data_IF_923296673574
#
_entry.id   IF_923296673574
#
_cell.length_a   1.000
_cell.length_b   1.000
_cell.length_c   1.000
_cell.angle_alpha   90.00
_cell.angle_beta   90.00
_cell.angle_gamma   90.00
#
_symmetry.space_group_name_H-M   'P 1'
#
loop_
_entity.id
_entity.type
_entity.pdbx_description
1 polymer ?
#
# COMPACT_ATOMS: atom_id res chain seq x y z
N UNK A 1 -0.59 -34.34 -10.31
CA UNK A 1 -0.91 -32.88 -10.73
C UNK A 1 -0.28 -32.58 -9.08
N UNK A 2 0.65 -31.30 -9.12
CA UNK A 2 0.85 -30.58 -7.41
C UNK A 2 -0.35 -29.92 -7.71
N UNK A 3 -0.65 -29.97 -6.21
CA UNK A 3 -1.38 -29.39 -5.47
C UNK A 3 -1.98 -27.88 -5.83
N UNK A 4 -3.14 -27.27 -6.65
CA UNK A 4 -3.19 -26.18 -6.50
C UNK A 4 -3.10 -25.30 -5.17
N UNK A 5 -3.52 -25.74 -4.30
CA UNK A 5 -3.91 -25.85 -2.79
C UNK A 5 -2.15 -24.82 -1.98
N UNK A 6 -1.06 -25.21 -2.88
CA UNK A 6 0.13 -24.64 -2.10
C UNK A 6 0.63 -23.33 -2.71
N UNK A 7 0.36 -23.17 -3.97
CA UNK A 7 0.69 -21.57 -4.56
C UNK A 7 -0.48 -20.61 -4.39
N UNK A 8 -1.81 -20.92 -3.69
CA UNK A 8 -2.55 -20.28 -3.31
C UNK A 8 -2.22 -19.98 -1.92
N UNK A 9 -1.84 -20.69 -0.62
CA UNK A 9 -1.56 -20.90 0.74
C UNK A 9 0.25 -20.22 0.64
N UNK A 10 0.48 -19.89 -0.19
CA UNK A 10 2.15 -18.85 -0.65
C UNK A 10 1.78 -17.63 -0.86
N UNK A 11 0.66 -17.54 -1.99
CA UNK A 11 0.23 -16.00 -2.02
C UNK A 11 -0.48 -15.59 -0.96
N UNK A 12 -1.14 -16.67 -0.22
CA UNK A 12 -1.74 -16.15 0.96
C UNK A 12 -0.64 -16.13 2.16
N UNK A 13 0.04 -16.25 2.42
CA UNK A 13 1.36 -16.35 3.83
C UNK A 13 1.91 -14.53 3.54
N UNK A 14 2.31 -13.96 1.94
CA UNK A 14 2.14 -13.31 1.47
C UNK A 14 1.45 -12.28 1.41
N UNK A 15 -0.04 -12.59 2.26
CA UNK A 15 -1.15 -11.70 1.72
C UNK A 15 -1.94 -11.55 3.37
N UNK A 16 -1.98 -10.20 3.88
CA UNK A 16 -3.25 -9.93 4.56
C UNK A 16 -4.05 -10.67 3.40
N UNK A 17 -4.80 -11.71 3.36
CA UNK A 17 -5.59 -11.51 2.23
C UNK A 17 -6.86 -10.69 2.33
N UNK A 18 -7.43 -10.31 1.03
CA UNK A 18 -8.37 -9.56 0.80
C UNK A 18 -9.48 -10.24 0.98
N UNK A 19 -9.06 -12.15 1.09
CA UNK A 19 -10.08 -12.64 1.53
C UNK A 19 -10.76 -12.35 2.52
N UNK A 20 -10.19 -11.60 4.10
CA UNK A 20 -10.12 -11.45 5.42
C UNK A 20 -11.10 -10.33 5.18
N UNK A 21 -11.73 -9.27 4.26
CA UNK A 21 -12.56 -8.60 3.75
C UNK A 21 -13.68 -9.00 3.34
N UNK A 22 -13.82 -9.89 2.71
CA UNK A 22 -15.13 -10.48 1.90
C UNK A 22 -15.61 -11.87 2.05
N UNK A 23 -16.10 -11.85 3.38
CA UNK A 23 -17.38 -12.93 3.30
C UNK A 23 -17.88 -13.26 4.68
N UNK A 24 -18.21 -12.79 5.57
CA UNK A 24 -18.39 -12.85 6.95
C UNK A 24 -19.56 -14.19 7.45
N UNK A 25 -19.55 -14.64 5.99
CA UNK A 25 -20.40 -16.25 6.22
C UNK A 25 -19.46 -17.39 5.73
N UNK A 26 -18.15 -17.18 5.20
CA UNK A 26 -17.17 -18.00 4.97
C UNK A 26 -17.12 -19.29 6.36
N UNK A 27 -17.02 -20.63 5.78
CA UNK A 27 -16.98 -21.24 6.75
C UNK A 27 -15.57 -21.29 7.46
N UNK A 28 -14.90 -21.02 7.03
CA UNK A 28 -13.27 -21.26 7.21
C UNK A 28 -13.25 -20.03 8.21
N UNK A 29 -13.69 -18.81 8.17
CA UNK A 29 -13.50 -18.18 9.46
C UNK A 29 -14.54 -18.06 10.77
N UNK A 30 -15.69 -19.13 10.50
CA UNK A 30 -16.36 -19.47 11.75
C UNK A 30 -15.45 -20.73 12.67
N UNK A 31 -14.34 -21.25 11.86
CA UNK A 31 -13.33 -22.28 12.33
C UNK A 31 -12.50 -22.06 12.84
N UNK A 32 -11.77 -20.52 12.40
CA UNK A 32 -10.95 -20.40 12.52
C UNK A 32 -11.03 -19.63 14.14
N UNK A 33 -12.45 -18.82 14.32
CA UNK A 33 -12.70 -18.13 15.99
C UNK A 33 -13.54 -19.37 16.81
N UNK A 34 -13.33 -20.58 16.44
CA UNK A 34 -13.88 -21.44 17.20
C UNK A 34 -12.17 -21.86 17.89
N UNK A 35 -11.35 -21.98 17.26
CA UNK A 35 -9.85 -22.12 17.48
C UNK A 35 -9.25 -21.23 18.60
N UNK A 36 -9.53 -19.59 18.01
CA UNK A 36 -9.06 -18.66 18.74
C UNK A 36 -10.03 -18.73 20.27
N UNK A 37 -11.17 -19.23 20.14
CA UNK A 37 -11.95 -18.72 21.79
C UNK A 37 -11.38 -20.30 22.31
N UNK A 38 -11.00 -21.29 21.79
CA UNK A 38 -10.32 -22.32 22.83
C UNK A 38 -8.76 -22.03 23.10
N UNK A 39 -7.86 -21.34 22.82
CA UNK A 39 -6.88 -20.75 22.65
C UNK A 39 -6.72 -20.04 23.89
N UNK A 40 -7.63 -19.15 23.92
CA UNK A 40 -7.85 -17.68 25.24
C UNK A 40 -8.61 -18.44 26.42
N UNK A 41 -9.07 -19.22 26.31
CA UNK A 41 -10.19 -19.77 27.77
C UNK A 41 -8.98 -20.53 28.55
N UNK A 42 -7.97 -20.75 28.48
CA UNK A 42 -7.02 -21.36 28.82
C UNK A 42 -5.98 -21.08 29.44
N UNK A 43 -5.16 -19.77 29.74
CA UNK A 43 -4.23 -19.23 31.00
C UNK A 43 -4.44 -17.84 31.15
N UNK A 44 -4.31 -18.32 32.48
CA UNK A 44 -4.05 -16.33 33.27
C UNK A 44 -2.99 -16.03 32.65
N UNK A 45 -2.80 -14.51 32.60
CA UNK A 45 -1.19 -13.86 32.41
C UNK A 45 -0.51 -14.03 33.54
N UNK A 46 0.79 -14.21 34.54
CA UNK A 46 1.57 -13.54 34.92
C UNK A 46 1.71 -12.71 34.76
N UNK A 47 1.37 -11.95 35.85
CA UNK A 47 2.15 -10.22 35.58
C UNK A 47 3.99 -10.39 35.75
N UNK A 48 5.08 -9.86 34.77
CA UNK A 48 5.93 -9.41 34.97
C UNK A 48 6.02 -7.79 34.91
N UNK A 49 6.47 -7.45 35.94
CA UNK A 49 7.04 -6.02 36.08
C UNK A 49 7.97 -5.89 35.58
N UNK A 50 8.94 -4.79 34.88
CA UNK A 50 9.98 -4.58 34.55
C UNK A 50 10.15 -3.01 35.87
N UNK A 51 11.65 -3.16 36.12
CA UNK A 51 12.24 -1.99 36.85
C UNK A 51 12.76 -1.08 35.96
N UNK A 52 12.36 0.09 36.12
CA UNK A 52 13.04 1.24 35.56
C UNK A 52 14.57 1.47 36.59
N UNK A 53 15.79 1.67 35.07
CA UNK A 53 16.70 2.69 35.39
C UNK A 53 16.91 3.24 34.42
N UNK A 54 17.24 4.15 35.02
CA UNK A 54 17.53 5.80 34.21
C UNK A 54 18.91 5.77 33.97
N UNK A 55 19.40 6.44 32.57
CA UNK A 55 20.78 7.19 32.49
C UNK A 55 20.71 7.61 30.98
N UNK A 56 20.55 8.92 30.13
CA UNK A 56 20.71 10.23 30.59
C UNK A 56 22.25 10.04 29.88
N UNK A 57 22.04 10.97 28.25
CA UNK A 57 22.76 11.91 27.63
C UNK A 57 22.32 12.05 26.64
N UNK A 58 21.84 13.47 26.46
CA UNK A 58 22.47 14.90 25.57
C UNK A 58 22.36 14.91 24.22
N UNK A 59 21.97 16.17 24.05
CA UNK A 59 21.49 16.38 22.54
C UNK A 59 22.38 17.17 22.09
N UNK A 60 22.94 17.17 20.98
CA UNK A 60 23.62 18.02 19.56
C UNK A 60 22.76 18.46 18.29
N UNK A 61 22.51 19.62 18.58
CA UNK A 61 21.91 20.40 17.79
C UNK A 61 22.88 20.65 16.32
N UNK A 62 22.15 21.18 15.00
CA UNK A 62 22.79 21.57 14.07
C UNK A 62 21.71 21.90 12.80
N UNK A 63 21.48 23.02 13.01
CA UNK A 63 21.72 23.44 11.35
C UNK A 63 21.07 23.76 10.34
N UNK A 64 19.79 24.33 10.20
CA UNK A 64 18.97 24.67 9.29
C UNK A 64 19.17 24.49 7.70
N UNK A 65 18.32 24.06 6.82
CA UNK A 65 17.26 25.06 5.58
C UNK A 65 15.96 24.96 5.40
N UNK A 66 15.36 26.22 5.42
CA UNK A 66 13.99 26.54 5.88
C UNK A 66 13.74 26.98 4.00
N UNK A 67 13.36 26.20 3.32
CA UNK A 67 12.55 26.32 2.03
C UNK A 67 10.83 26.31 2.83
N UNK A 68 10.27 27.62 2.41
CA UNK A 68 8.65 27.62 2.41
C UNK A 68 7.73 26.73 1.76
N UNK A 69 7.35 26.38 2.49
CA UNK A 69 5.90 25.14 2.08
C UNK A 69 4.98 25.46 2.81
N UNK A 70 3.74 26.46 2.15
CA UNK A 70 2.30 26.78 2.87
C UNK A 70 1.45 25.72 2.93
N UNK A 71 1.86 24.78 3.62
CA UNK A 71 1.12 23.76 4.55
C UNK A 71 0.95 23.63 6.07
N UNK A 72 0.16 23.88 6.08
CA UNK A 72 0.20 23.70 8.12
C UNK A 72 0.86 22.49 8.47
N UNK A 73 1.43 22.24 9.32
CA UNK A 73 1.41 20.88 9.97
C UNK A 73 0.50 20.06 10.32
N UNK A 74 0.62 18.87 10.01
CA UNK A 74 -0.52 18.19 10.73
C UNK A 74 -0.89 17.96 12.48
N UNK A 75 0.17 18.70 13.11
CA UNK A 75 -0.07 18.76 14.71
C UNK A 75 -0.89 20.31 14.69
N UNK A 76 -1.21 21.51 14.03
CA UNK A 76 -1.50 22.54 14.51
C UNK A 76 -3.23 22.77 13.65
N UNK A 77 -4.25 21.84 13.89
CA UNK A 77 -5.59 21.84 13.55
C UNK A 77 -6.25 22.13 14.82
N UNK A 78 -6.92 23.53 15.18
CA UNK A 78 -7.75 24.40 15.80
C UNK A 78 -8.83 23.44 16.78
N UNK A 79 -8.28 23.29 18.12
CA UNK A 79 -8.92 22.72 19.33
C UNK A 79 -9.88 23.75 19.35
N UNK A 80 -10.99 24.29 18.83
CA UNK A 80 -12.16 24.88 19.33
C UNK A 80 -12.72 23.39 19.98
N UNK A 81 -13.29 24.43 21.38
CA UNK A 81 -13.99 22.73 22.19
C UNK A 81 -15.58 23.36 21.81
N UNK A 82 -16.09 22.42 21.03
CA UNK A 82 -17.10 22.43 20.22
C UNK A 82 -17.95 21.19 21.42
N UNK A 83 -18.82 21.76 21.55
CA UNK A 83 -20.17 21.38 22.53
C UNK A 83 -20.41 19.56 22.36
N UNK A 84 -20.32 18.73 23.08
CA UNK A 84 -20.26 17.28 23.55
C UNK A 84 -21.50 16.85 23.71
N UNK A 85 -22.80 17.28 22.76
CA UNK A 85 -24.03 16.82 23.32
C UNK A 85 -24.23 15.88 22.20
N UNK A 86 -23.67 16.03 21.03
CA UNK A 86 -24.04 14.51 19.76
C UNK A 86 -22.77 13.94 19.86
N UNK A 87 -22.90 12.63 19.62
CA UNK A 87 -21.63 11.71 19.21
C UNK A 87 -21.37 12.17 17.93
N UNK A 88 -20.22 12.94 18.29
CA UNK A 88 -19.33 13.47 16.89
C UNK A 88 -19.74 12.49 15.88
N UNK A 89 -20.53 12.16 14.51
CA UNK A 89 -20.88 12.11 13.57
C UNK A 89 -19.67 10.79 13.60
N UNK A 90 -20.15 9.51 13.58
CA UNK A 90 -18.56 8.56 13.73
C UNK A 90 -17.58 8.86 12.25
N UNK A 91 -18.34 9.25 11.14
CA UNK A 91 -17.47 9.98 10.23
C UNK A 91 -17.13 11.04 10.05
N UNK A 92 -17.28 12.09 10.80
CA UNK A 92 -17.20 14.00 10.79
C UNK A 92 -15.98 14.23 10.20
N UNK A 93 -14.65 13.46 11.06
CA UNK A 93 -13.40 13.80 10.89
C UNK A 93 -13.12 14.02 9.29
N UNK A 94 -13.55 12.53 8.93
CA UNK A 94 -13.55 11.79 7.19
C UNK A 94 -14.31 12.73 6.27
N UNK A 95 -15.61 13.18 7.06
CA UNK A 95 -16.39 13.76 6.19
C UNK A 95 -16.09 15.20 5.31
N UNK A 96 -15.39 15.74 6.76
CA UNK A 96 -15.17 17.43 6.52
C UNK A 96 -13.25 17.44 6.02
N UNK A 97 -12.59 16.36 5.87
CA UNK A 97 -11.17 15.77 5.65
C UNK A 97 -11.47 15.89 3.72
N UNK A 98 -13.02 15.11 3.57
CA UNK A 98 -13.08 14.44 2.13
C UNK A 98 -13.83 15.83 1.23
N UNK A 99 -14.60 16.47 1.75
CA UNK A 99 -15.15 17.26 1.78
C UNK A 99 -14.08 18.91 1.17
N UNK A 100 -13.31 19.05 1.90
CA UNK A 100 -11.96 20.03 1.63
C UNK A 100 -11.06 19.58 0.98
N UNK A 101 -10.98 18.79 0.42
CA UNK A 101 -10.15 17.62 -0.62
C UNK A 101 -10.58 17.57 -1.97
N UNK A 102 -12.17 17.52 -1.92
CA UNK A 102 -13.30 17.68 -3.18
C UNK A 102 -13.16 19.28 -3.67
N UNK A 103 -13.00 20.03 -2.33
CA UNK A 103 -13.32 21.47 -2.77
C UNK A 103 -12.19 22.12 -3.24
N UNK A 104 -10.77 21.86 -3.01
CA UNK A 104 -9.57 21.80 -3.38
C UNK A 104 -9.40 22.04 -5.01
N UNK A 105 -8.71 22.98 -5.13
CA UNK A 105 -7.91 23.33 -6.62
C UNK A 105 -7.15 22.66 -6.62
N UNK A 106 -6.66 22.12 -7.78
CA UNK A 106 -5.02 21.70 -8.18
C UNK A 106 -4.92 20.75 -9.45
N UNK A 107 -3.66 20.39 -9.46
CA UNK A 107 -2.97 19.51 -10.46
C UNK A 107 -3.40 18.05 -9.99
N UNK A 108 -3.81 17.13 -10.77
CA UNK A 108 -4.28 16.11 -10.46
C UNK A 108 -3.66 15.22 -9.06
N UNK A 109 -2.13 15.26 -9.20
CA UNK A 109 -1.54 14.92 -8.20
C UNK A 109 -1.68 15.47 -6.64
N UNK A 110 -1.59 17.03 -7.02
CA UNK A 110 -1.95 18.15 -5.60
C UNK A 110 -3.60 17.69 -5.09
N UNK A 111 -4.61 17.13 -5.90
CA UNK A 111 -6.05 16.64 -5.55
C UNK A 111 -6.01 14.94 -5.26
N UNK A 112 -5.06 14.33 -5.77
CA UNK A 112 -4.97 12.75 -5.19
C UNK A 112 -4.43 12.71 -3.74
N UNK A 113 -3.13 13.51 -3.37
CA UNK A 113 -2.42 13.80 -2.40
C UNK A 113 -3.79 14.36 -1.25
N UNK A 114 -4.28 15.07 -1.37
CA UNK A 114 -5.34 15.32 -0.66
C UNK A 114 -6.43 14.21 -0.30
N UNK A 115 -7.19 13.71 -1.54
CA UNK A 115 -7.38 12.42 -1.30
C UNK A 115 -7.06 11.29 -0.72
N UNK A 116 -5.82 11.00 -0.70
CA UNK A 116 -5.23 9.78 -0.19
C UNK A 116 -5.35 10.13 1.03
N UNK A 117 -4.89 11.78 1.91
CA UNK A 117 -4.65 12.08 3.21
C UNK A 117 -6.01 12.16 3.93
N UNK A 118 -7.19 12.49 3.51
CA UNK A 118 -8.23 12.59 3.70
C UNK A 118 -9.21 11.17 4.05
N UNK A 119 -8.66 10.52 3.32
CA UNK A 119 -8.95 9.32 3.79
C UNK A 119 -8.45 8.40 4.36
N UNK A 120 -7.48 8.65 5.16
CA UNK A 120 -6.49 7.97 6.12
C UNK A 120 -6.71 9.18 7.14
N UNK A 121 -7.53 9.95 7.73
CA UNK A 121 -7.27 11.13 8.18
C UNK A 121 -7.96 11.14 9.77
N UNK A 122 -8.44 9.61 9.87
CA UNK A 122 -9.13 9.43 10.94
C UNK A 122 -8.28 8.13 11.57
N UNK A 123 -8.83 7.13 12.11
CA UNK A 123 -8.39 5.61 12.23
C UNK A 123 -8.15 4.82 11.20
N UNK A 124 -7.17 4.14 11.79
CA UNK A 124 -6.82 3.33 10.18
C UNK A 124 -7.81 2.52 9.82
N UNK A 125 -8.58 1.46 10.76
CA UNK A 125 -9.93 0.80 10.64
C UNK A 125 -10.84 1.61 9.68
N UNK A 126 -10.87 2.69 10.26
CA UNK A 126 -12.38 4.02 9.33
C UNK A 126 -11.38 3.82 8.11
N UNK A 127 -10.01 4.26 7.69
CA UNK A 127 -9.42 4.09 5.93
C UNK A 127 -9.58 2.95 5.28
N UNK A 128 -9.21 1.62 6.28
CA UNK A 128 -9.58 0.40 5.23
C UNK A 128 -10.85 0.10 5.38
N UNK A 129 -11.78 -0.01 6.12
CA UNK A 129 -13.25 0.41 5.44
C UNK A 129 -13.75 0.87 4.30
N UNK A 130 -13.08 2.49 4.21
CA UNK A 130 -13.51 3.51 2.77
C UNK A 130 -13.22 2.90 1.97
N UNK A 131 -11.30 2.38 2.21
CA UNK A 131 -10.80 1.85 0.87
C UNK A 131 -11.71 0.18 0.38
N UNK A 132 -11.97 -0.33 1.21
CA UNK A 132 -12.90 -1.81 0.97
C UNK A 132 -13.99 -1.59 0.17
N UNK A 133 -14.75 -0.20 0.68
CA UNK A 133 -15.85 0.01 0.32
C UNK A 133 -16.13 0.57 -0.79
N UNK A 134 -15.01 1.32 -1.30
CA UNK A 134 -14.92 1.89 -2.53
C UNK A 134 -14.60 1.14 -3.45
N UNK A 135 -13.82 -0.29 -3.13
CA UNK A 135 -13.62 -1.17 -4.01
C UNK A 135 -14.72 -2.20 -4.60
N UNK A 136 -15.60 -2.16 -3.08
CA UNK A 136 -17.01 -2.93 -3.43
C UNK A 136 -17.42 -2.41 -4.54
N UNK A 137 -17.93 -0.44 -4.38
CA UNK A 137 -18.71 0.28 -5.19
C UNK A 137 -18.06 -0.06 -6.48
N UNK A 138 -17.10 0.10 -6.95
CA UNK A 138 -16.44 -0.45 -8.54
C UNK A 138 -17.21 -1.23 -8.87
N UNK A 139 -17.08 -2.10 -8.18
CA UNK A 139 -17.79 -3.62 -8.56
C UNK A 139 -19.49 -3.89 -8.73
N UNK A 140 -19.90 -2.99 -7.94
CA UNK A 140 -21.06 -2.89 -8.06
C UNK A 140 -21.41 -1.56 -9.40
N UNK A 141 -20.13 -0.92 -10.06
CA UNK A 141 -20.49 -0.06 -10.67
C UNK A 141 -21.50 1.24 -9.86
N UNK A 142 -21.49 1.50 -8.65
CA UNK A 142 -21.38 2.44 -8.13
C UNK A 142 -20.73 3.31 -7.75
N UNK A 143 -20.83 4.76 -7.53
CA UNK A 143 -19.97 5.63 -7.12
C UNK A 143 -20.45 6.89 -5.96
N UNK A 144 -21.39 6.17 -5.05
CA UNK A 144 -21.80 7.00 -4.07
C UNK A 144 -21.03 5.61 -2.69
N UNK A 145 -20.25 6.30 -1.61
CA UNK A 145 -19.39 5.66 -0.55
C UNK A 145 -20.91 6.03 0.40
N UNK A 146 -21.56 4.92 1.13
CA UNK A 146 -22.17 4.83 2.43
C UNK A 146 -21.18 5.05 3.35
N UNK A 147 -21.35 6.07 4.59
CA UNK A 147 -20.87 6.10 5.31
C UNK A 147 -21.28 5.66 6.34
N UNK A 148 -21.91 4.69 6.73
CA UNK A 148 -22.91 4.20 7.30
C UNK A 148 -22.30 3.11 9.22
N UNK A 149 -22.20 3.82 9.83
CA UNK A 149 -21.70 3.58 11.24
C UNK A 149 -22.17 2.10 11.44
N UNK A 150 -22.88 1.53 11.37
CA UNK A 150 -23.75 0.26 11.71
C UNK A 150 -22.98 -0.34 10.88
N UNK A 151 -22.65 -0.10 9.73
CA UNK A 151 -21.79 -1.28 8.44
C UNK A 151 -20.99 -1.20 8.92
N UNK A 152 -19.75 -0.45 9.37
CA UNK A 152 -18.46 -0.58 10.02
C UNK A 152 -18.59 -1.45 11.72
N UNK A 153 -19.13 -0.57 11.79
CA UNK A 153 -19.50 -1.48 13.33
C UNK A 153 -19.79 -2.94 13.13
N UNK A 154 -20.40 -3.73 12.10
CA UNK A 154 -20.67 -5.25 11.74
C UNK A 154 -19.46 -5.65 11.32
N UNK A 155 -18.62 -5.09 10.60
CA UNK A 155 -17.36 -5.52 10.30
C UNK A 155 -16.03 -4.90 10.96
N UNK A 156 -16.33 -4.41 12.05
CA UNK A 156 -15.43 -3.62 12.64
C UNK A 156 -13.51 -4.97 13.16
N UNK A 157 -14.34 -6.47 13.55
CA UNK A 157 -13.70 -7.33 13.30
C UNK A 157 -12.40 -7.85 12.32
N UNK A 158 -12.96 -7.39 11.28
CA UNK A 158 -12.31 -7.70 10.30
C UNK A 158 -10.92 -6.63 9.78
N UNK A 159 -11.59 -5.49 10.16
CA UNK A 159 -10.30 -4.07 10.60
C UNK A 159 -9.73 -4.28 11.57
N UNK A 160 -9.63 -5.09 12.39
CA UNK A 160 -9.51 -4.92 14.09
C UNK A 160 -7.73 -4.91 13.76
N UNK A 161 -6.85 -6.21 12.49
CA UNK A 161 -5.69 -5.45 12.12
C UNK A 161 -5.05 -4.70 10.73
N UNK A 162 -6.58 -3.29 10.99
CA UNK A 162 -5.71 -2.21 10.27
C UNK A 162 -4.22 -1.83 10.12
N UNK A 163 -3.42 -1.99 11.18
CA UNK A 163 -2.27 -1.61 11.20
C UNK A 163 -1.61 -2.53 9.51
N UNK A 164 -1.82 -3.87 10.19
CA UNK A 164 -1.15 -4.43 9.21
C UNK A 164 -1.63 -4.45 7.64
N UNK A 165 -2.89 -4.20 7.50
CA UNK A 165 -3.77 -4.22 6.17
C UNK A 165 -2.74 -2.87 5.68
N UNK A 166 -2.75 -1.57 6.64
CA UNK A 166 -1.99 -0.17 5.65
C UNK A 166 -0.60 -0.63 5.44
N UNK A 167 0.01 -1.65 6.16
CA UNK A 167 1.22 -1.97 5.66
C UNK A 167 1.25 -2.73 4.59
N UNK A 168 0.22 -3.53 4.12
CA UNK A 168 0.09 -4.17 2.62
C UNK A 168 0.79 -3.20 1.29
N UNK A 169 1.39 -3.58 1.00
CA UNK A 169 1.84 -2.69 -0.32
C UNK A 169 0.65 -3.24 -1.68
N UNK A 170 0.07 -4.17 -1.50
CA UNK A 170 -0.91 -4.64 -2.62
C UNK A 170 -2.11 -3.94 -2.63
N UNK A 171 -1.94 -3.88 -1.05
CA UNK A 171 -3.75 -2.82 -0.78
C UNK A 171 -3.76 -1.70 -0.86
N UNK A 172 -2.28 -1.08 -0.36
CA UNK A 172 -2.15 0.31 -0.61
C UNK A 172 -2.03 1.01 -2.04
N UNK A 173 -1.62 -0.21 -3.08
CA UNK A 173 -1.73 0.14 -4.16
C UNK A 173 -2.93 0.01 -5.05
N UNK A 174 -3.68 -0.93 -4.33
CA UNK A 174 -5.13 -0.66 -4.89
C UNK A 174 -6.06 0.39 -4.61
N UNK A 175 -5.75 0.82 -3.28
CA UNK A 175 -7.07 1.79 -2.54
C UNK A 175 -6.36 2.93 -3.52
N UNK A 176 -4.76 3.49 -4.24
CA UNK A 176 -4.65 4.89 -4.51
C UNK A 176 -4.89 4.39 -5.87
N UNK A 177 -4.71 3.36 -6.76
CA UNK A 177 -5.28 2.84 -8.50
C UNK A 177 -7.33 3.21 -8.25
N UNK A 178 -7.40 2.89 -7.32
CA UNK A 178 -8.76 2.66 -6.96
C UNK A 178 -9.68 4.61 -7.12
N UNK A 179 -8.44 5.61 -6.10
CA UNK A 179 -8.84 6.79 -6.44
C UNK A 179 -8.52 7.17 -7.48
N UNK A 180 -7.18 6.86 -8.53
CA UNK A 180 -7.26 7.81 -9.56
C UNK A 180 -7.42 7.39 -10.78
N UNK A 181 -8.24 6.41 -10.79
CA UNK A 181 -8.53 5.40 -12.20
C UNK A 181 -10.05 6.15 -12.37
N UNK A 182 -9.95 6.21 -13.72
CA UNK A 182 -11.49 6.94 -14.13
C UNK A 182 -12.54 5.73 -14.19
N UNK A 183 -14.02 6.03 -14.31
CA UNK A 183 -14.92 5.33 -13.98
C UNK A 183 -15.09 3.88 -14.93
N UNK A 184 -14.66 4.30 -16.17
CA UNK A 184 -14.56 3.11 -16.97
C UNK A 184 -13.15 2.21 -17.10
N UNK A 185 -11.86 2.71 -16.25
CA UNK A 185 -10.94 2.05 -16.07
C UNK A 185 -10.23 1.48 -14.51
N UNK A 186 -11.58 2.04 -13.46
CA UNK A 186 -11.36 1.67 -12.40
C UNK A 186 -11.99 -0.04 -12.03
N UNK A 187 -12.93 -1.06 -12.90
CA UNK A 187 -12.67 -2.21 -12.45
C UNK A 187 -11.06 -2.63 -12.88
N UNK A 188 -10.57 -2.64 -13.79
CA UNK A 188 -9.15 -2.59 -14.59
C UNK A 188 -8.14 -2.89 -13.10
N UNK A 189 -8.14 -1.41 -12.67
CA UNK A 189 -7.44 -0.54 -11.48
C UNK A 189 -7.38 -1.55 -10.38
N UNK A 190 -8.87 -1.99 -9.97
CA UNK A 190 -8.91 -2.73 -8.94
C UNK A 190 -8.85 -4.29 -8.87
N UNK A 191 -8.62 -4.92 -10.30
CA UNK A 191 -7.91 -6.09 -10.26
C UNK A 191 -6.39 -6.06 -10.17
N UNK A 192 -5.75 -4.96 -10.76
CA UNK A 192 -3.88 -5.13 -10.45
C UNK A 192 -3.93 -5.33 -8.80
N UNK A 193 -3.10 -6.18 -9.04
CA UNK A 193 -2.51 -6.88 -7.83
C UNK A 193 -3.76 -7.56 -6.66
N UNK A 194 -4.73 -7.81 -7.05
CA UNK A 194 -6.10 -8.50 -6.19
C UNK A 194 -6.04 -9.87 -6.09
N UNK A 195 -5.79 -10.63 -5.50
CA UNK A 195 -5.99 -12.21 -5.40
C UNK A 195 -7.48 -13.15 -5.67
N UNK A 196 -8.05 -12.14 -5.29
CA UNK A 196 -9.86 -12.58 -5.38
C UNK A 196 -10.26 -11.96 -6.45
N UNK A 197 -9.27 -11.16 -7.26
CA UNK A 197 -10.28 -10.46 -8.36
C UNK A 197 -9.15 -10.49 -9.66
N UNK A 198 -8.25 -12.11 -9.43
CA UNK A 198 -7.35 -12.93 -10.40
C UNK A 198 -6.41 -11.62 -11.20
N UNK A 199 -6.07 -10.73 -10.28
CA UNK A 199 -5.01 -9.96 -10.80
C UNK A 199 -3.68 -10.41 -10.08
N UNK A 200 -3.34 -10.87 -9.17
CA UNK A 200 -1.99 -11.55 -8.71
C UNK A 200 -1.34 -12.26 -10.30
N UNK A 201 0.20 -12.66 -10.32
CA UNK A 201 0.42 -13.17 -10.78
C UNK A 201 0.68 -15.04 -11.09
N UNK A 202 0.16 -15.47 -12.05
CA UNK A 202 0.54 -16.87 -11.91
C UNK A 202 1.85 -17.27 -12.88
N UNK A 203 2.64 -18.33 -12.43
CA UNK A 203 3.60 -19.05 -13.02
C UNK A 203 3.68 -19.16 -14.49
N UNK A 204 2.35 -19.30 -14.87
CA UNK A 204 1.85 -19.51 -16.58
C UNK A 204 1.77 -17.90 -16.87
N UNK A 205 1.04 -16.92 -15.97
CA UNK A 205 0.88 -15.73 -16.70
C UNK A 205 2.93 -15.27 -17.03
N UNK A 206 3.62 -15.77 -15.73
CA UNK A 206 4.72 -14.74 -15.51
C UNK A 206 5.93 -15.62 -16.69
N UNK A 207 5.59 -16.74 -16.97
CA UNK A 207 6.16 -17.61 -18.26
C UNK A 207 5.62 -17.19 -19.78
N UNK A 208 4.40 -16.73 -19.58
CA UNK A 208 4.17 -16.21 -21.46
C UNK A 208 3.71 -15.16 -21.68
N UNK A 209 4.31 -14.13 -20.11
CA UNK A 209 4.54 -12.55 -20.65
C UNK A 209 5.37 -12.04 -20.42
N UNK A 210 6.21 -11.41 -21.15
CA UNK A 210 6.83 -10.49 -21.01
C UNK A 210 7.29 -9.55 -19.72
N UNK A 211 8.44 -9.57 -18.93
CA UNK A 211 8.35 -8.57 -17.83
C UNK A 211 7.88 -6.90 -18.61
N UNK A 212 7.75 -6.07 -17.73
CA UNK A 212 6.81 -4.92 -18.30
C UNK A 212 8.39 -3.83 -18.04
N UNK A 213 8.67 -3.03 -18.86
CA UNK A 213 10.04 -1.97 -18.78
C UNK A 213 9.00 -0.79 -17.89
N UNK A 214 9.21 -0.81 -16.64
CA UNK A 214 8.76 0.44 -16.00
C UNK A 214 9.61 1.65 -16.67
N UNK A 215 10.56 1.83 -16.80
CA UNK A 215 12.02 2.67 -17.50
C UNK A 215 11.32 3.68 -18.72
N UNK A 216 10.34 2.58 -19.34
CA UNK A 216 9.91 2.89 -21.09
C UNK A 216 8.69 3.50 -20.30
N UNK A 217 7.60 2.85 -19.60
CA UNK A 217 6.53 4.11 -19.34
C UNK A 217 6.67 5.52 -18.66
N UNK A 218 7.58 5.33 -17.60
CA UNK A 218 8.05 6.56 -17.54
C UNK A 218 8.79 7.22 -17.97
N UNK A 219 9.09 7.26 -19.26
CA UNK A 219 9.65 8.23 -20.45
C UNK A 219 8.59 8.59 -21.33
N UNK A 220 7.52 7.85 -21.36
CA UNK A 220 6.38 8.06 -22.13
C UNK A 220 5.42 9.12 -20.72
N UNK A 221 5.30 9.01 -19.94
CA UNK A 221 4.53 9.57 -18.96
C UNK A 221 5.55 10.50 -18.25
N UNK A 222 6.69 11.24 -18.70
CA UNK A 222 7.80 12.31 -18.49
C UNK A 222 7.32 13.39 -19.64
N UNK A 223 7.11 12.51 -20.77
CA UNK A 223 7.15 13.30 -22.35
C UNK A 223 5.68 14.05 -22.41
N UNK A 224 4.37 13.12 -21.66
CA UNK A 224 3.24 13.08 -21.50
C UNK A 224 2.61 14.86 -20.72
N UNK A 225 3.67 14.86 -19.72
CA UNK A 225 3.61 15.63 -18.54
C UNK A 225 4.04 17.08 -19.35
N UNK A 226 5.25 16.87 -19.54
CA UNK A 226 6.38 17.71 -20.14
C UNK A 226 5.81 18.64 -20.87
N UNK A 227 5.44 17.95 -21.80
CA UNK A 227 4.60 18.54 -23.34
C UNK A 227 3.59 18.76 -23.61
N UNK A 228 2.30 18.18 -22.97
CA UNK A 228 0.79 18.09 -22.94
C UNK A 228 0.18 18.46 -21.59
N UNK A 229 1.24 18.49 -20.78
CA UNK A 229 0.40 19.02 -19.52
C UNK A 229 -0.29 17.97 -18.61
N UNK A 230 -0.22 16.56 -19.06
CA UNK A 230 -0.94 15.25 -18.50
C UNK A 230 -0.21 14.49 -17.53
N UNK A 231 -1.07 14.26 -16.45
CA UNK A 231 -1.08 13.03 -15.18
C UNK A 231 -1.14 11.89 -15.60
N UNK A 232 0.06 11.19 -15.50
CA UNK A 232 -0.06 9.46 -15.23
C UNK A 232 0.11 8.93 -14.15
N UNK A 233 -0.78 8.08 -13.79
CA UNK A 233 -0.53 7.22 -12.50
C UNK A 233 -0.36 5.61 -13.29
N UNK A 234 0.87 5.19 -12.54
CA UNK A 234 1.66 4.11 -12.97
C UNK A 234 1.37 3.03 -11.83
N UNK A 235 0.57 2.10 -11.78
CA UNK A 235 0.81 0.78 -10.88
C UNK A 235 1.87 0.21 -11.19
N UNK A 236 3.21 -0.02 -9.77
CA UNK A 236 3.79 -1.25 -10.59
C UNK A 236 4.05 -2.54 -9.67
N UNK A 237 4.00 -3.60 -9.84
CA UNK A 237 4.25 -4.65 -9.42
C UNK A 237 5.25 -5.56 -9.95
N UNK A 238 6.49 -6.09 -8.90
CA UNK A 238 7.45 -6.39 -8.84
C UNK A 238 6.98 -7.94 -7.97
N UNK A 239 7.12 -8.90 -8.93
CA UNK A 239 7.38 -10.08 -8.63
C UNK A 239 8.75 -11.32 -8.44
N UNK A 240 9.08 -11.93 -7.64
CA UNK A 240 10.25 -12.74 -7.73
C UNK A 240 9.98 -14.23 -8.76
N UNK A 241 10.61 -14.46 -9.71
CA UNK A 241 9.73 -16.03 -10.66
C UNK A 241 10.36 -17.05 -9.84
N UNK A 242 11.55 -16.73 -9.02
CA UNK A 242 12.03 -17.81 -8.59
C UNK A 242 11.19 -18.98 -7.46
N UNK A 243 10.20 -18.14 -6.67
CA UNK A 243 9.40 -18.21 -5.60
C UNK A 243 8.28 -19.16 -6.15
N UNK A 244 8.01 -18.43 -7.30
CA UNK A 244 6.51 -19.48 -7.80
C UNK A 244 7.10 -20.62 -8.48
N UNK A 245 8.47 -20.74 -9.00
CA UNK A 245 9.29 -22.37 -9.71
C UNK A 245 9.15 -23.05 -8.00
N UNK A 246 9.73 -22.37 -7.19
CA UNK A 246 9.76 -23.27 -5.62
C UNK A 246 8.33 -23.47 -5.21
N UNK A 247 7.47 -22.73 -5.47
CA UNK A 247 6.02 -23.26 -5.12
C UNK A 247 5.57 -24.34 -5.69
N UNK A 248 5.76 -24.91 -6.91
CA UNK A 248 5.56 -25.54 -7.69
C UNK A 248 5.90 -26.98 -7.21
N UNK A 249 7.31 -26.83 -6.93
CA UNK A 249 7.92 -27.92 -6.33
C UNK A 249 7.62 -28.28 -5.18
N UNK A 250 6.66 -27.38 -4.26
CA UNK A 250 6.76 -27.63 -2.72
C UNK A 250 7.52 -27.36 -1.75
N UNK A 251 8.50 -26.08 -2.33
CA UNK A 251 9.59 -26.12 -1.23
C UNK A 251 9.99 -24.32 -1.05
N UNK A 252 8.78 -23.69 -1.67
CA UNK A 252 9.04 -22.53 -0.90
C UNK A 252 8.57 -21.76 0.32
N UNK A 253 8.07 -22.97 0.93
CA UNK A 253 7.74 -22.42 2.55
C UNK A 253 9.21 -22.43 3.20
N UNK A 254 10.19 -22.53 2.81
CA UNK A 254 11.53 -22.77 4.08
C UNK A 254 11.98 -21.22 3.55
N UNK A 255 11.65 -20.49 2.76
CA UNK A 255 12.30 -19.29 2.06
C UNK A 255 11.25 -17.67 2.12
N UNK A 256 12.05 -16.77 1.73
CA UNK A 256 10.95 -15.38 2.17
C UNK A 256 11.45 -15.50 0.61
N UNK A 257 10.49 -14.64 -0.25
CA UNK A 257 10.38 -13.41 -1.43
C UNK A 257 9.96 -12.22 -1.47
N UNK A 258 10.65 -11.41 -2.12
CA UNK A 258 10.13 -10.19 -2.14
C UNK A 258 9.12 -9.72 -3.23
N UNK A 259 8.03 -9.91 -2.97
CA UNK A 259 7.27 -9.28 -4.38
C UNK A 259 6.91 -8.05 -3.52
N UNK A 260 6.62 -6.30 -4.44
CA UNK A 260 6.82 -5.54 -4.20
C UNK A 260 5.31 -4.40 -4.72
N UNK A 261 4.46 -3.73 -4.32
CA UNK A 261 3.57 -3.06 -5.43
C UNK A 261 3.64 -1.79 -4.70
N UNK A 262 4.06 -0.58 -5.60
CA UNK A 262 3.88 0.77 -5.43
C UNK A 262 3.06 1.70 -6.27
N UNK A 263 2.90 2.61 -6.29
CA UNK A 263 2.35 3.65 -7.23
C UNK A 263 3.57 4.44 -7.33
N UNK A 264 3.07 5.48 -9.23
CA UNK A 264 3.80 6.33 -9.76
C UNK A 264 2.60 7.59 -10.18
N UNK A 265 3.21 8.81 -9.37
CA UNK A 265 2.11 9.92 -10.49
C UNK A 265 3.27 10.39 -11.06
N UNK A 266 2.82 10.91 -12.21
CA UNK A 266 3.81 11.69 -13.21
C UNK A 266 3.30 12.62 -13.88
N UNK A 267 3.40 14.08 -13.39
CA UNK A 267 2.69 14.99 -13.94
C UNK A 267 3.50 16.22 -14.35
N UNK A 268 3.04 17.15 -14.58
CA UNK A 268 3.81 18.66 -15.20
C UNK A 268 4.83 19.04 -13.83
N UNK A 269 4.47 18.81 -12.81
CA UNK A 269 4.72 18.93 -11.53
C UNK A 269 5.88 18.45 -10.93
N UNK A 270 6.47 17.30 -11.61
CA UNK A 270 7.25 16.12 -11.35
C UNK A 270 6.56 14.71 -11.35
N UNK A 271 7.54 13.87 -9.86
CA UNK A 271 7.33 12.62 -9.73
C UNK A 271 7.05 11.82 -8.51
N UNK A 272 6.08 11.30 -7.78
CA UNK A 272 5.61 10.70 -6.69
C UNK A 272 5.46 9.37 -6.57
N UNK A 273 6.13 9.00 -5.58
CA UNK A 273 6.27 7.64 -5.17
C UNK A 273 5.55 7.15 -3.71
N UNK A 274 4.07 6.26 -4.20
CA UNK A 274 3.58 5.60 -2.92
C UNK A 274 3.47 4.36 -2.49
N UNK A 275 3.80 4.09 -1.36
CA UNK A 275 3.96 2.97 -0.95
C UNK A 275 3.95 2.28 0.83
N UNK A 276 3.48 0.71 0.70
CA UNK A 276 3.72 0.62 1.73
C UNK A 276 4.77 -0.50 1.58
N UNK A 277 5.30 -1.42 2.61
CA UNK A 277 5.96 -2.06 2.68
C UNK A 277 5.51 -3.73 2.66
N UNK A 278 5.10 -3.89 4.14
CA UNK A 278 4.65 -4.75 4.24
C UNK A 278 4.92 -5.24 6.21
N UNK A 279 4.41 -6.25 6.72
CA UNK A 279 4.41 -6.82 8.63
C UNK A 279 5.39 -6.07 8.92
N UNK A 280 6.92 -5.95 8.36
CA UNK A 280 8.17 -5.71 8.95
C UNK A 280 8.76 -4.58 8.36
N UNK A 281 8.19 -3.64 7.94
CA UNK A 281 7.89 -2.28 7.40
C UNK A 281 7.32 -1.22 7.78
N UNK A 282 6.91 -0.18 6.80
CA UNK A 282 6.14 0.78 7.04
C UNK A 282 5.10 0.55 6.53
N UNK A 283 3.75 1.34 7.16
CA UNK A 283 2.40 1.60 6.29
C UNK A 283 2.28 2.92 5.59
N UNK A 284 1.02 2.86 4.88
CA UNK A 284 1.22 3.98 4.12
C UNK A 284 1.04 5.59 5.23
N UNK A 285 0.10 5.62 5.48
CA UNK A 285 0.52 7.00 6.89
C UNK A 285 1.62 7.18 7.28
N UNK A 286 2.56 6.78 7.64
CA UNK A 286 3.91 6.36 7.88
C UNK A 286 4.52 7.01 6.70
N UNK A 287 4.93 6.15 5.88
CA UNK A 287 5.74 7.26 4.41
C UNK A 287 5.06 8.67 4.33
N UNK A 288 3.91 8.91 4.32
CA UNK A 288 3.39 10.13 4.30
C UNK A 288 4.10 11.22 5.25
N UNK A 289 3.57 10.37 6.56
CA UNK A 289 4.31 11.38 7.58
C UNK A 289 5.88 11.71 7.27
N UNK A 290 6.82 11.01 6.80
CA UNK A 290 8.11 11.35 6.40
C UNK A 290 8.46 12.05 5.15
N UNK A 291 7.27 12.15 4.18
CA UNK A 291 7.10 12.96 3.23
C UNK A 291 7.25 12.03 1.79
N UNK A 292 6.98 11.29 1.96
CA UNK A 292 7.13 10.10 0.66
C UNK A 292 6.43 10.57 -0.06
N UNK A 293 5.64 11.48 -0.05
CA UNK A 293 4.62 11.88 -1.19
C UNK A 293 5.32 13.49 -1.91
N UNK A 294 6.38 13.73 -1.43
CA UNK A 294 6.82 14.84 -1.95
C UNK A 294 7.23 14.77 -3.68
N UNK A 295 6.43 16.06 -4.08
CA UNK A 295 6.68 15.76 -5.89
C UNK A 295 8.55 15.69 -5.90
N UNK A 296 9.30 14.86 -6.32
CA UNK A 296 10.89 14.93 -6.94
C UNK A 296 10.98 15.56 -8.00
N UNK A 297 11.91 16.25 -8.01
CA UNK A 297 12.54 16.61 -9.07
C UNK A 297 12.72 15.56 -10.10
N UNK A 298 12.95 15.98 -11.91
CA UNK A 298 12.91 14.90 -13.06
C UNK A 298 14.19 14.24 -12.87
N UNK A 299 15.20 15.00 -12.40
CA UNK A 299 16.63 14.01 -11.81
C UNK A 299 16.51 13.04 -10.87
N UNK A 300 15.41 13.47 -9.93
CA UNK A 300 15.70 12.26 -8.79
C UNK A 300 14.56 11.12 -9.44
N UNK A 301 13.78 11.68 -10.45
CA UNK A 301 12.79 10.59 -10.79
C UNK A 301 13.21 9.86 -11.97
N UNK A 302 14.57 10.38 -12.91
CA UNK A 302 15.23 9.75 -13.49
C UNK A 302 16.11 8.59 -12.53
N UNK A 303 16.80 9.23 -11.52
CA UNK A 303 17.91 8.50 -10.74
C UNK A 303 17.07 6.89 -10.18
N UNK A 304 15.86 7.43 -9.73
CA UNK A 304 15.00 5.69 -9.04
C UNK A 304 14.65 5.35 -10.23
N UNK A 305 14.18 5.76 -11.28
CA UNK A 305 13.74 4.93 -12.73
C UNK A 305 15.42 3.81 -12.75
N UNK A 306 16.27 4.36 -13.07
CA UNK A 306 17.39 3.32 -13.36
C UNK A 306 17.99 2.72 -12.45
N UNK A 307 17.42 3.37 -11.25
CA UNK A 307 18.32 2.14 -10.03
C UNK A 307 17.48 0.62 -9.67
N UNK A 308 15.65 1.17 -9.94
CA UNK A 308 14.43 0.31 -10.27
C UNK A 308 15.36 -0.54 -10.96
N UNK A 309 15.60 -0.24 -12.48
CA UNK A 309 15.90 -0.68 -13.89
C UNK A 309 16.97 -1.42 -13.28
N UNK A 310 18.08 -1.12 -12.95
CA UNK A 310 19.14 -2.17 -12.58
C UNK A 310 18.80 -3.35 -11.34
N UNK A 311 17.58 -2.59 -10.35
CA UNK A 311 17.71 -4.29 -9.08
C UNK A 311 17.05 -5.15 -9.84
N UNK A 312 15.94 -5.07 -10.78
CA UNK A 312 15.55 -5.68 -11.70
C UNK A 312 16.28 -6.36 -12.64
N UNK A 313 17.07 -5.99 -13.49
CA UNK A 313 17.75 -6.47 -14.50
C UNK A 313 18.80 -7.41 -14.11
N UNK A 314 18.89 -8.03 -12.89
CA UNK A 314 19.83 -8.98 -12.44
C UNK A 314 18.99 -10.05 -12.14
N UNK A 315 19.71 -11.57 -12.99
CA UNK A 315 19.33 -12.45 -12.47
C UNK A 315 20.16 -12.85 -11.67
N UNK A 316 19.64 -14.34 -10.54
CA UNK A 316 21.05 -15.20 -9.90
C UNK A 316 20.88 -14.32 -8.15
N UNK A 317 21.60 -14.72 -7.74
CA UNK A 317 21.51 -14.69 -5.92
C UNK A 317 21.04 -13.16 -5.82
N UNK A 318 20.37 -13.25 -4.28
CA UNK A 318 20.21 -11.64 -3.90
C UNK A 318 21.30 -10.83 -2.72
N UNK A 319 22.56 -10.28 -3.44
CA UNK A 319 23.49 -10.05 -2.74
C UNK A 319 23.25 -8.48 -2.02
N UNK A 320 24.58 -8.17 -1.51
CA UNK A 320 24.61 -6.79 -0.57
C UNK A 320 24.30 -5.91 -1.73
N UNK A 321 24.88 -5.83 -2.84
CA UNK A 321 24.73 -4.68 -3.93
C UNK A 321 23.15 -4.83 -4.15
N UNK A 322 22.31 -5.80 -4.57
CA UNK A 322 21.21 -5.78 -4.83
C UNK A 322 19.95 -5.01 -3.61
N UNK A 323 20.60 -5.96 -2.41
CA UNK A 323 19.96 -5.09 -0.84
C UNK A 323 20.30 -3.70 -1.08
N UNK A 324 21.53 -3.09 -1.50
CA UNK A 324 21.47 -1.65 -0.88
C UNK A 324 20.99 -0.62 -2.32
N UNK A 325 20.12 -1.61 -3.61
CA UNK A 325 19.80 -0.79 -4.24
C UNK A 325 18.20 -0.64 -4.03
N UNK A 326 17.68 -1.86 -3.48
CA UNK A 326 16.36 -2.22 -2.77
C UNK A 326 16.28 -1.13 -1.54
N UNK A 327 17.28 -1.05 -0.51
CA UNK A 327 17.07 -0.02 0.34
C UNK A 327 16.73 1.62 -0.32
N UNK A 328 17.94 1.50 -1.53
CA UNK A 328 17.41 3.01 -1.72
C UNK A 328 16.02 3.50 -2.23
N UNK A 329 15.46 2.54 -2.96
CA UNK A 329 14.18 2.88 -3.77
C UNK A 329 12.93 2.43 -2.59
N UNK A 330 13.46 1.58 -1.57
CA UNK A 330 11.88 1.55 -0.45
C UNK A 330 12.37 1.62 0.58
N UNK A 331 13.15 1.93 1.11
CA UNK A 331 13.70 2.30 2.47
C UNK A 331 13.69 0.84 3.47
N UNK A 332 14.05 0.04 3.00
CA UNK A 332 14.10 -1.19 3.75
C UNK A 332 15.30 -2.04 3.21
N UNK A 333 15.73 -2.72 4.64
CA UNK A 333 16.67 -3.66 4.24
C UNK A 333 16.72 -5.13 4.83
N UNK A 334 16.08 -5.65 3.72
CA UNK A 334 16.16 -7.23 3.19
C UNK A 334 16.71 -8.30 4.32
N UNK A 335 18.46 -8.18 4.14
CA UNK A 335 19.11 -8.67 4.63
C UNK A 335 18.99 -8.16 6.55
N UNK A 336 18.65 -7.17 7.13
CA UNK A 336 18.07 -7.20 8.49
C UNK A 336 17.13 -8.20 8.89
N UNK A 337 15.85 -7.91 7.78
CA UNK A 337 14.63 -8.51 8.01
C UNK A 337 14.99 -10.19 7.77
N UNK A 338 15.55 -10.69 6.90
CA UNK A 338 15.26 -12.00 6.41
C UNK A 338 17.18 -12.76 6.64
N UNK A 339 17.87 -12.22 7.75
CA UNK A 339 19.61 -12.25 7.91
C UNK A 339 19.05 -13.51 9.22
N UNK A 340 20.06 -13.91 9.58
CA UNK A 340 20.41 -14.97 10.57
C UNK A 340 19.84 -14.79 11.78
N UNK A 341 19.39 -13.62 12.07
CA UNK A 341 18.66 -12.85 13.28
C UNK A 341 17.65 -11.83 12.47
N UNK A 342 17.13 -12.19 11.82
CA UNK A 342 15.90 -11.38 11.41
C UNK A 342 14.55 -12.25 11.46
N UNK A 343 12.93 -11.65 11.53
CA UNK A 343 12.42 -12.26 11.89
C UNK A 343 12.00 -13.22 10.77
N UNK A 344 11.96 -12.92 9.64
CA UNK A 344 11.72 -13.79 8.63
C UNK A 344 12.27 -14.69 7.87
N UNK A 345 12.15 -15.74 7.54
CA UNK A 345 12.80 -16.78 6.52
C UNK A 345 13.71 -16.16 5.78
N UNK A 346 14.71 -17.29 5.48
CA UNK A 346 15.82 -16.69 5.05
C UNK A 346 15.14 -16.03 3.39
N UNK A 347 15.89 -15.19 2.53
CA UNK A 347 15.80 -15.18 1.38
C UNK A 347 16.00 -16.09 0.47
N UNK A 348 14.89 -16.10 -0.13
CA UNK A 348 14.91 -16.74 -2.42
C UNK A 348 16.45 -17.09 -2.44
N UNK A 349 17.21 -17.96 -2.54
CA UNK A 349 18.54 -18.70 -3.32
C UNK A 349 18.98 -17.85 -4.36
N UNK A 350 18.00 -17.40 -5.16
CA UNK A 350 18.11 -17.08 -6.59
C UNK A 350 16.58 -16.10 -6.71
N UNK A 351 16.91 -14.70 -6.86
CA UNK A 351 16.16 -13.70 -7.60
C UNK A 351 16.13 -13.57 -8.99
N UNK A 352 14.75 -13.65 -9.79
CA UNK A 352 14.49 -13.09 -10.84
C UNK A 352 13.19 -12.11 -10.80
N UNK A 353 13.71 -10.53 -11.16
CA UNK A 353 12.61 -9.52 -11.30
C UNK A 353 11.57 -9.95 -12.69
N UNK A 354 10.45 -10.43 -12.55
CA UNK A 354 8.84 -10.19 -13.36
C UNK A 354 7.93 -8.78 -12.87
N UNK A 355 7.97 -7.91 -13.87
CA UNK A 355 7.30 -6.46 -13.51
C UNK A 355 6.02 -6.85 -14.12
N UNK A 356 5.49 -6.31 -13.71
CA UNK A 356 3.73 -5.63 -14.37
C UNK A 356 3.49 -4.43 -14.01
N UNK A 357 3.16 -3.79 -15.15
CA UNK A 357 2.44 -2.17 -14.71
C UNK A 357 1.08 -2.12 -15.42
N UNK A 358 0.38 -1.42 -14.29
CA UNK A 358 -0.76 -1.04 -15.07
C UNK A 358 -0.91 0.39 -15.11
N UNK A 359 -1.07 1.26 -16.23
CA UNK A 359 -1.35 2.51 -16.47
C UNK A 359 -2.54 3.14 -16.53
N UNK A 360 -2.31 4.57 -16.03
CA UNK A 360 -3.81 5.35 -15.96
C UNK A 360 -3.61 6.39 -16.87
N UNK A 361 -3.69 6.96 -18.52
CA UNK A 361 -2.88 7.88 -18.71
C UNK A 361 -4.09 8.89 -18.93
N UNK A 362 -3.48 9.83 -18.43
CA UNK A 362 -4.52 11.36 -18.57
C UNK A 362 -5.16 11.57 -17.56
N UNK A 363 -5.10 11.24 -15.90
CA UNK A 363 -5.66 11.09 -15.11
C UNK A 363 -6.13 12.71 -14.98
N UNK A 364 -7.37 12.90 -15.07
CA UNK A 364 -8.23 14.07 -14.28
C UNK A 364 -8.60 14.27 -13.12
N UNK A 365 -8.69 15.43 -12.61
CA UNK A 365 -9.17 15.73 -11.25
C UNK A 365 -10.41 15.32 -11.02
N UNK A 366 -11.62 15.02 -12.01
CA UNK A 366 -12.64 14.48 -12.05
C UNK A 366 -12.24 13.00 -11.60
N UNK A 367 -11.65 12.25 -12.73
CA UNK A 367 -11.86 10.82 -12.56
C UNK A 367 -10.84 10.76 -10.60
N UNK A 368 -10.42 11.85 -10.39
CA UNK A 368 -10.05 11.45 -8.47
C UNK A 368 -10.94 11.67 -7.23
N UNK A 369 -12.26 12.51 -8.16
CA UNK A 369 -13.11 12.75 -7.38
C UNK A 369 -14.64 12.27 -7.71
N UNK A 370 -14.57 11.52 -8.27
CA UNK A 370 -15.90 10.41 -8.69
C UNK A 370 -16.73 9.73 -7.60
N UNK A 371 -15.79 9.82 -6.31
CA UNK A 371 -16.24 9.07 -5.47
C UNK A 371 -17.90 10.18 -4.33
N UNK A 372 -18.66 9.79 -4.11
CA UNK A 372 -19.58 10.83 -3.56
C UNK A 372 -19.52 9.85 -1.97
N UNK A 373 -19.71 10.89 -1.12
CA UNK A 373 -19.57 9.80 0.44
C UNK A 373 -20.94 10.42 0.94
N UNK A 374 -21.90 9.41 1.31
CA UNK A 374 -23.04 9.70 2.18
C UNK A 374 -23.01 9.50 3.74
#
# INVERSE_FOLDING_TARGET
MPPKDIIDAYLESLSISDDQLYNPSHPAHAARLRQLKERVGGSQPRMWAPSFDGRGTEVVDDGTSQLNSTLPPLDERVTEVLDDTEPRSFFANVRIALETARNASGTPIEVLKLQIAANISDTLPIAAYLASTMTAAIEGNAWTIPLFPKMFQFNADSFADAENIWKSCKFVTIFIMSIAASKAGALQAIKFCSMTRGGLPTLKLIRNTPTSSFRSAFVVAKTAAQKHGKTTVIGVALADVHIFEMAQRGTSDQVFSFAHSFVVSVGPEGFVVWQAWGEHGYNLAEWLKRGGDRVRTWEEAEDFTKDFTKLTAGKGSFDAKRNKLYKKLFDVDLFQICGSKGPERPLVPKFEAWVQLQILEDVKVEDILKFEYE
#
